data_IF_732380275211
#
_entry.id   IF_732380275211
#
_cell.length_a   1.000
_cell.length_b   1.000
_cell.length_c   1.000
_cell.angle_alpha   90.00
_cell.angle_beta   90.00
_cell.angle_gamma   90.00
#
_symmetry.space_group_name_H-M   'P 1'
#
loop_
_entity.id
_entity.type
_entity.pdbx_description
1 polymer ?
#
# COMPACT_ATOMS: atom_id res chain seq x y z
N UNK A 1 -19.60 52.60 33.49
CA UNK A 1 -17.97 53.34 33.08
C UNK A 1 -17.33 51.98 32.59
N UNK A 2 -17.56 51.41 31.67
CA UNK A 2 -16.34 49.86 31.31
C UNK A 2 -15.13 50.53 31.21
N UNK A 3 -14.27 49.98 31.81
CA UNK A 3 -12.73 49.85 32.05
C UNK A 3 -11.97 48.79 30.94
N UNK A 4 -11.53 48.94 30.16
CA UNK A 4 -10.89 48.72 28.93
C UNK A 4 -9.96 48.24 29.11
N UNK A 5 -8.88 47.23 29.10
CA UNK A 5 -7.56 47.20 29.91
C UNK A 5 -6.48 47.38 27.83
N UNK A 6 -5.74 47.85 28.15
CA UNK A 6 -4.53 47.98 26.87
C UNK A 6 -4.45 47.01 26.43
N UNK A 7 -4.56 46.81 25.26
CA UNK A 7 -4.14 45.61 24.66
C UNK A 7 -2.70 45.37 24.84
N UNK A 8 -1.61 44.95 24.78
CA UNK A 8 -0.22 45.55 24.97
C UNK A 8 0.09 45.05 23.22
N UNK A 9 0.72 46.02 22.72
CA UNK A 9 1.48 45.53 21.48
C UNK A 9 2.23 44.04 21.04
N UNK A 10 2.74 43.52 22.35
CA UNK A 10 3.32 42.41 22.46
C UNK A 10 2.05 41.14 21.60
N UNK A 11 0.95 41.05 22.29
CA UNK A 11 0.02 40.39 21.86
C UNK A 11 -0.65 40.82 20.13
N UNK A 12 -0.65 42.01 19.86
CA UNK A 12 -0.77 42.17 18.63
C UNK A 12 0.26 41.55 17.19
N UNK A 13 2.21 41.68 18.44
CA UNK A 13 2.69 40.89 17.23
C UNK A 13 3.12 39.78 17.41
N UNK A 14 2.31 38.76 18.20
CA UNK A 14 2.21 37.79 18.45
C UNK A 14 1.36 36.86 17.46
N UNK A 15 0.02 37.99 17.01
CA UNK A 15 -1.38 37.37 16.43
C UNK A 15 -0.96 37.80 14.57
N UNK A 16 0.42 38.60 15.04
CA UNK A 16 0.51 39.31 12.90
C UNK A 16 0.94 37.92 12.93
N UNK A 17 2.09 37.69 13.72
CA UNK A 17 3.05 36.28 13.40
C UNK A 17 2.32 34.94 13.22
N UNK A 18 1.41 34.62 13.57
CA UNK A 18 0.83 33.22 13.60
C UNK A 18 -0.48 33.51 12.50
N UNK A 19 -0.60 34.85 11.64
CA UNK A 19 -1.63 35.37 10.73
C UNK A 19 -1.03 34.86 9.68
N UNK A 20 0.19 35.32 9.58
CA UNK A 20 1.45 35.12 8.14
C UNK A 20 1.62 33.51 8.84
N UNK A 21 2.00 33.07 9.18
CA UNK A 21 2.50 31.21 9.12
C UNK A 21 1.43 30.79 8.82
N UNK A 22 0.33 30.97 9.27
CA UNK A 22 -1.37 30.56 9.05
C UNK A 22 -1.43 30.79 7.24
N UNK A 23 -1.07 31.70 6.91
CA UNK A 23 -1.25 32.23 5.71
C UNK A 23 -0.29 30.96 4.44
N UNK A 24 0.84 31.09 5.15
CA UNK A 24 2.03 30.45 4.25
C UNK A 24 1.73 28.79 4.64
N UNK A 25 1.09 28.52 5.30
CA UNK A 25 0.53 26.94 5.64
C UNK A 25 -0.69 26.54 4.40
N UNK A 26 -1.67 27.52 4.47
CA UNK A 26 -2.59 27.53 3.33
C UNK A 26 -1.77 27.41 1.59
N UNK A 27 -1.12 28.68 1.88
CA UNK A 27 -0.54 28.53 0.34
C UNK A 27 0.71 27.70 0.48
N UNK A 28 1.18 26.89 0.94
CA UNK A 28 1.62 25.55 1.30
C UNK A 28 0.75 24.64 0.44
N UNK A 29 -0.14 24.62 1.58
CA UNK A 29 -1.34 23.26 0.81
C UNK A 29 -2.23 23.78 -0.12
N UNK A 30 -2.41 24.64 -0.50
CA UNK A 30 -2.81 25.00 -2.05
C UNK A 30 -1.84 25.10 -3.22
N UNK A 31 -0.57 24.87 -3.19
CA UNK A 31 0.50 24.76 -3.70
C UNK A 31 0.74 23.04 -3.57
N UNK A 32 0.49 22.48 -2.49
CA UNK A 32 0.75 20.98 -2.37
C UNK A 32 -0.58 20.78 -3.48
N UNK A 33 -0.05 19.42 -4.46
CA UNK A 33 -1.17 18.45 -5.55
C UNK A 33 -2.25 18.26 -4.57
N UNK A 34 -3.59 18.48 -5.00
CA UNK A 34 -4.76 18.03 -4.31
C UNK A 34 -4.18 16.39 -3.97
N UNK A 35 -4.39 15.88 -2.94
CA UNK A 35 -4.18 14.70 -1.97
C UNK A 35 -5.59 13.50 -3.67
N UNK A 36 -4.76 13.59 -4.88
CA UNK A 36 -5.23 12.52 -5.65
C UNK A 36 -5.75 11.29 -4.68
N UNK A 37 -7.19 10.74 -4.71
CA UNK A 37 -7.89 9.71 -4.30
C UNK A 37 -7.38 8.79 -5.14
N UNK A 38 -5.58 8.17 -4.72
CA UNK A 38 -5.13 7.70 -5.19
C UNK A 38 -5.65 6.11 -5.45
N UNK A 39 -6.65 5.78 -6.74
CA UNK A 39 -7.14 4.52 -7.28
C UNK A 39 -6.74 3.53 -6.41
N UNK A 40 -6.70 3.16 -5.55
CA UNK A 40 -5.88 1.91 -4.70
C UNK A 40 -7.31 0.50 -5.18
N UNK A 41 -6.43 -0.93 -5.97
CA UNK A 41 -7.02 -2.10 -5.67
C UNK A 41 -6.43 -2.89 -4.82
N UNK A 42 -7.41 -3.51 -3.98
CA UNK A 42 -6.94 -4.83 -2.98
C UNK A 42 -7.57 -5.75 -3.74
N UNK A 43 -6.48 -6.81 -3.68
CA UNK A 43 -6.86 -8.47 -4.63
C UNK A 43 -6.35 -9.01 -3.52
N UNK A 44 -6.85 -10.20 -3.35
CA UNK A 44 -6.32 -11.46 -3.00
C UNK A 44 -6.69 -12.71 -3.73
N UNK A 45 -5.74 -13.46 -3.14
CA UNK A 45 -6.03 -15.18 -3.75
C UNK A 45 -5.74 -16.02 -2.78
N UNK A 46 -6.25 -17.36 -3.08
CA UNK A 46 -6.04 -18.63 -2.19
C UNK A 46 -6.29 -18.88 -2.90
N UNK A 47 -4.84 -20.04 -3.07
CA UNK A 47 -4.61 -21.61 -3.98
C UNK A 47 -4.61 -22.40 -3.00
N UNK A 48 -5.63 -23.63 -2.97
CA UNK A 48 -5.74 -24.61 -2.52
C UNK A 48 -4.74 -25.81 -3.05
N UNK A 49 -4.25 -25.75 -3.67
CA UNK A 49 -3.67 -26.97 -4.80
C UNK A 49 -2.04 -26.43 -4.51
N UNK A 50 -1.34 -27.07 -4.07
CA UNK A 50 0.55 -26.64 -4.11
C UNK A 50 0.91 -27.07 -5.31
N UNK A 51 0.25 -28.09 -6.13
CA UNK A 51 0.97 -28.61 -7.03
C UNK A 51 0.80 -27.86 -8.77
N UNK A 52 -0.40 -26.92 -8.57
CA UNK A 52 -0.50 -26.04 -9.77
C UNK A 52 -0.58 -24.68 -9.46
N UNK A 53 0.63 -24.09 -9.22
CA UNK A 53 0.96 -22.68 -8.86
C UNK A 53 0.18 -21.57 -9.47
N UNK A 54 -0.44 -21.86 -10.22
CA UNK A 54 -0.88 -20.84 -11.23
C UNK A 54 -2.62 -20.95 -11.65
N UNK A 55 -3.32 -21.72 -10.52
CA UNK A 55 -4.43 -21.98 -10.55
C UNK A 55 -4.72 -20.71 -9.49
N UNK A 56 -4.41 -19.52 -8.75
CA UNK A 56 -4.75 -19.08 -7.72
C UNK A 56 -5.49 -17.64 -8.78
N UNK A 57 -6.77 -17.92 -8.72
CA UNK A 57 -8.07 -16.80 -9.16
C UNK A 57 -7.37 -15.59 -8.35
N UNK A 58 -7.59 -14.28 -8.65
CA UNK A 58 -7.74 -13.10 -7.87
C UNK A 58 -8.98 -12.78 -7.86
N UNK A 59 -9.48 -12.65 -6.14
CA UNK A 59 -10.66 -11.76 -5.75
C UNK A 59 -10.97 -10.60 -5.56
N UNK A 60 -11.38 -10.22 -6.49
CA UNK A 60 -11.12 -8.04 -6.60
C UNK A 60 -12.16 -8.11 -5.08
N UNK A 61 -12.08 -7.06 -4.34
CA UNK A 61 -12.63 -6.05 -3.58
C UNK A 61 -12.97 -5.14 -4.22
N UNK A 62 -12.24 -4.29 -5.02
CA UNK A 62 -12.87 -2.94 -5.37
C UNK A 62 -12.36 -3.03 -7.03
N UNK A 63 -12.53 -2.45 -8.18
CA UNK A 63 -12.33 -2.54 -9.46
C UNK A 63 -12.09 -0.71 -10.09
N UNK A 64 -11.26 0.23 -8.90
CA UNK A 64 -10.85 1.21 -9.09
C UNK A 64 -10.33 2.07 -10.51
N UNK A 65 -10.50 1.79 -12.28
CA UNK A 65 -9.89 1.64 -13.05
C UNK A 65 -8.91 0.32 -12.65
N UNK A 66 -9.14 -0.73 -12.58
CA UNK A 66 -8.25 -1.63 -12.94
C UNK A 66 -9.28 -2.96 -13.25
N UNK A 67 -8.97 -3.76 -14.20
CA UNK A 67 -9.62 -5.18 -14.60
C UNK A 67 -8.74 -6.48 -14.54
N UNK A 68 -9.46 -7.11 -14.18
CA UNK A 68 -8.83 -9.05 -14.62
C UNK A 68 -9.04 -9.43 -15.88
N UNK A 69 -8.02 -10.46 -16.23
CA UNK A 69 -8.41 -11.52 -17.20
C UNK A 69 -9.55 -11.87 -16.52
N UNK A 70 -10.16 -12.74 -18.24
CA UNK A 70 -11.30 -13.33 -17.98
C UNK A 70 -11.11 -14.92 -17.30
N UNK A 71 -9.43 -15.26 -16.66
CA UNK A 71 -8.94 -16.05 -16.32
C UNK A 71 -8.95 -15.72 -14.67
N UNK A 72 -8.92 -14.65 -14.86
CA UNK A 72 -8.61 -14.03 -13.11
C UNK A 72 -7.78 -14.10 -13.24
N UNK A 73 -6.63 -14.31 -13.33
CA UNK A 73 -5.11 -14.65 -13.13
C UNK A 73 -3.97 -13.38 -13.22
N UNK A 74 -4.46 -12.29 -14.04
CA UNK A 74 -3.52 -11.24 -14.77
C UNK A 74 -4.53 -10.22 -14.27
N UNK A 75 -3.79 -8.97 -13.68
CA UNK A 75 -4.43 -7.40 -13.56
C UNK A 75 -3.69 -6.68 -14.60
N UNK A 76 -5.12 -5.98 -14.91
CA UNK A 76 -4.87 -5.10 -16.62
C UNK A 76 -5.20 -3.65 -15.93
N UNK A 77 -4.41 -2.89 -15.80
CA UNK A 77 -4.67 -1.23 -15.53
C UNK A 77 -5.54 -0.85 -16.59
N UNK A 78 -6.58 -0.57 -16.61
CA UNK A 78 -7.27 0.42 -17.47
C UNK A 78 -7.06 1.99 -17.67
N UNK A 79 -6.12 2.63 -16.94
CA UNK A 79 -5.89 3.71 -16.88
C UNK A 79 -4.04 3.88 -17.28
N UNK A 80 -4.05 4.99 -18.30
CA UNK A 80 -2.53 5.15 -18.19
C UNK A 80 -1.97 5.88 -16.70
N UNK A 81 -0.30 5.57 -16.26
CA UNK A 81 -0.21 6.39 -14.78
C UNK A 81 1.05 5.24 -14.37
N UNK A 82 1.09 5.98 -13.29
CA UNK A 82 2.20 5.39 -12.82
C UNK A 82 1.83 4.52 -11.43
N UNK A 83 2.06 3.22 -11.19
CA UNK A 83 1.71 2.27 -10.31
C UNK A 83 2.90 1.92 -9.08
N UNK A 84 1.92 1.75 -8.36
CA UNK A 84 2.91 0.88 -6.85
C UNK A 84 2.19 -0.24 -6.59
N UNK A 85 2.85 -1.08 -6.90
CA UNK A 85 2.48 -2.73 -6.36
C UNK A 85 3.15 -3.14 -4.99
N UNK A 86 2.46 -3.46 -4.46
CA UNK A 86 2.98 -4.01 -3.18
C UNK A 86 2.08 -5.57 -3.33
N UNK A 87 3.42 -6.40 -3.33
CA UNK A 87 3.16 -7.99 -2.94
C UNK A 87 3.37 -8.63 -1.95
N UNK A 88 2.51 -9.27 -1.23
CA UNK A 88 2.68 -10.15 0.17
C UNK A 88 1.97 -11.67 -0.06
N UNK A 89 2.99 -12.52 0.08
CA UNK A 89 2.84 -13.94 -0.10
C UNK A 89 3.01 -14.90 0.82
N UNK A 90 1.88 -15.76 1.30
CA UNK A 90 2.24 -16.66 2.60
C UNK A 90 2.39 -18.16 2.18
N UNK A 91 3.27 -18.79 1.93
CA UNK A 91 3.33 -20.19 1.61
C UNK A 91 3.24 -20.58 2.65
N UNK A 92 2.29 -22.07 2.70
CA UNK A 92 2.81 -23.26 3.46
C UNK A 92 3.92 -23.36 3.38
N UNK A 93 4.39 -24.57 4.48
CA UNK A 93 5.54 -24.69 4.43
C UNK A 93 5.79 -25.83 3.11
N UNK A 94 6.93 -25.60 2.13
CA UNK A 94 7.30 -26.42 1.22
C UNK A 94 8.32 -27.21 1.59
N UNK A 95 8.51 -28.64 0.44
CA UNK A 95 8.94 -29.38 0.78
C UNK A 95 10.48 -29.13 -0.35
N UNK A 96 10.29 -28.28 -1.29
CA UNK A 96 11.04 -27.61 -2.52
C UNK A 96 10.82 -26.52 -2.20
N UNK A 97 11.68 -25.50 -2.88
CA UNK A 97 12.03 -23.86 -3.04
C UNK A 97 10.77 -23.67 -4.00
N UNK A 98 10.40 -22.72 -3.36
CA UNK A 98 9.32 -21.93 -4.17
C UNK A 98 9.85 -20.40 -4.47
N UNK A 99 9.54 -20.34 -5.82
CA UNK A 99 9.37 -18.76 -6.52
C UNK A 99 8.48 -18.09 -6.55
N UNK A 100 8.22 -16.83 -5.88
CA UNK A 100 7.42 -15.68 -6.93
C UNK A 100 7.42 -15.00 -7.48
N UNK A 101 7.21 -14.85 -8.78
CA UNK A 101 7.75 -13.70 -10.17
C UNK A 101 6.71 -12.88 -9.97
N UNK A 102 6.81 -11.26 -9.91
CA UNK A 102 5.92 -10.18 -10.60
C UNK A 102 6.73 -10.30 -12.02
N UNK A 103 5.44 -10.09 -12.95
CA UNK A 103 5.32 -10.10 -14.43
C UNK A 103 4.95 -8.75 -14.84
N UNK A 104 5.10 -8.16 -15.68
CA UNK A 104 4.84 -7.16 -16.48
C UNK A 104 4.86 -7.16 -18.13
N UNK A 105 3.52 -7.13 -18.66
CA UNK A 105 3.38 -7.48 -19.93
C UNK A 105 4.33 -8.98 -20.58
N UNK A 106 4.43 -10.15 -19.49
CA UNK A 106 4.71 -11.13 -19.85
C UNK A 106 6.52 -11.36 -19.48
N UNK A 107 7.20 -10.06 -18.96
CA UNK A 107 8.36 -9.89 -18.69
C UNK A 107 8.63 -9.53 -16.99
N UNK A 108 9.55 -10.85 -16.57
CA UNK A 108 9.81 -10.78 -15.21
C UNK A 108 10.66 -9.04 -14.94
N UNK A 109 10.06 -8.51 -13.38
CA UNK A 109 10.51 -7.51 -12.96
C UNK A 109 10.94 -7.42 -11.53
N UNK A 110 10.67 -8.47 -11.03
CA UNK A 110 10.97 -9.04 -9.52
C UNK A 110 10.71 -10.68 -9.55
N UNK A 111 11.97 -11.27 -9.26
CA UNK A 111 11.24 -12.34 -8.21
C UNK A 111 12.30 -12.92 -7.27
N UNK A 112 11.80 -13.68 -6.29
CA UNK A 112 12.18 -13.85 -5.13
C UNK A 112 11.94 -15.29 -4.78
N UNK A 113 13.46 -16.35 -3.50
CA UNK A 113 12.85 -17.54 -3.46
C UNK A 113 13.07 -17.52 -2.41
N UNK A 114 12.08 -18.87 -2.10
CA UNK A 114 11.46 -19.10 -0.43
C UNK A 114 12.24 -20.56 -0.20
N UNK A 115 13.24 -20.14 0.63
CA UNK A 115 13.58 -21.58 0.92
C UNK A 115 13.09 -22.52 1.61
N UNK A 116 13.78 -23.43 1.62
CA UNK A 116 13.11 -24.74 2.59
C UNK A 116 13.36 -24.69 3.99
N UNK A 117 11.67 -24.49 4.45
CA UNK A 117 11.77 -24.66 6.21
C UNK A 117 12.32 -25.91 6.82
N UNK A 118 13.79 -26.25 7.13
CA UNK A 118 13.84 -26.62 7.56
C UNK A 118 12.69 -27.44 8.81
N UNK A 119 12.28 -28.74 9.10
CA UNK A 119 11.06 -29.37 9.56
C UNK A 119 11.16 -28.51 11.57
N UNK A 120 9.70 -28.63 11.79
CA UNK A 120 9.55 -27.94 13.43
C UNK A 120 10.35 -29.15 14.05
N UNK A 121 11.71 -29.03 14.72
CA UNK A 121 11.80 -29.77 15.55
C UNK A 121 11.28 -29.33 16.98
N UNK A 122 10.42 -31.01 17.52
CA UNK A 122 9.31 -30.67 17.93
C UNK A 122 10.84 -30.99 19.20
N UNK A 123 10.72 -30.32 19.92
CA UNK A 123 11.46 -29.85 21.56
C UNK A 123 10.63 -30.67 22.59
N UNK A 124 11.21 -32.06 22.71
CA UNK A 124 10.00 -32.71 23.53
C UNK A 124 10.55 -31.78 24.81
N UNK A 125 9.52 -31.31 25.34
CA UNK A 125 9.27 -31.55 26.83
C UNK A 125 9.38 -32.69 27.44
N UNK A 126 10.62 -33.31 28.37
CA UNK A 126 10.25 -34.23 28.88
C UNK A 126 10.43 -33.42 30.27
N UNK A 127 9.25 -34.44 30.99
CA UNK A 127 8.68 -33.69 32.38
C UNK A 127 10.04 -34.23 33.63
#
# INVERSE_FOLDING_TARGET
MFKLEPISLERIHALEVKIRDLEELQLAQKRSPSRRDNEMVHLDAITNNNALVNDGQWNVFDTNGFELSDSKTEIRCVKTGWYILSLAVFLTPQTTSAIVELRVDGRSIRHDRSRVGAAPTAAKLMG
#
